data_IF_689220050104
#
_entry.id   IF_689220050104
#
_cell.length_a   1.000
_cell.length_b   1.000
_cell.length_c   1.000
_cell.angle_alpha   90.00
_cell.angle_beta   90.00
_cell.angle_gamma   90.00
#
_symmetry.space_group_name_H-M   'P 1'
#
loop_
_entity.id
_entity.type
_entity.pdbx_description
1 polymer ?
#
# COMPACT_ATOMS: atom_id res chain seq x y z
N UNK A 1 1.73 -24.47 11.03
CA UNK A 1 1.32 -23.38 11.96
C UNK A 1 0.10 -22.98 10.97
N UNK A 2 -1.45 -23.10 10.58
CA UNK A 2 -2.24 -21.73 9.93
C UNK A 2 -2.14 -20.43 11.14
N UNK A 3 -1.84 -19.73 10.62
CA UNK A 3 -1.60 -17.96 11.37
C UNK A 3 -2.76 -17.58 10.98
N UNK A 4 -3.92 -17.26 11.68
CA UNK A 4 -5.01 -16.47 11.17
C UNK A 4 -4.63 -14.91 11.54
N UNK A 5 -5.86 -14.06 11.37
CA UNK A 5 -5.47 -12.42 11.67
C UNK A 5 -4.29 -11.87 10.89
N UNK A 6 -3.76 -11.24 11.04
CA UNK A 6 -2.21 -10.27 10.44
C UNK A 6 -1.73 -11.43 9.51
N UNK A 7 -1.58 -12.69 10.11
CA UNK A 7 -0.49 -13.64 9.32
C UNK A 7 -1.06 -14.02 7.98
N UNK A 8 -2.42 -14.24 7.94
CA UNK A 8 -3.03 -14.51 6.54
C UNK A 8 -3.07 -13.29 5.56
N UNK A 9 -3.06 -11.62 6.23
CA UNK A 9 -2.99 -10.67 5.44
C UNK A 9 -1.88 -10.80 4.62
N UNK A 10 -0.53 -10.42 5.19
CA UNK A 10 0.73 -10.46 4.69
C UNK A 10 1.31 -11.88 3.73
N UNK A 11 0.80 -12.92 3.88
CA UNK A 11 0.80 -14.22 3.17
C UNK A 11 -0.13 -13.97 1.95
N UNK A 12 -1.14 -13.61 2.08
CA UNK A 12 -1.92 -13.29 0.51
C UNK A 12 -1.67 -12.23 -0.01
N UNK A 13 -1.04 -10.88 0.86
CA UNK A 13 0.07 -10.01 0.17
C UNK A 13 1.29 -10.33 -1.01
N UNK A 14 1.63 -11.43 -0.33
CA UNK A 14 3.38 -11.84 -0.84
C UNK A 14 2.46 -13.05 -1.94
N UNK A 15 1.92 -13.62 -1.77
CA UNK A 15 1.20 -14.52 -2.98
C UNK A 15 0.88 -13.79 -4.12
N UNK A 16 0.15 -12.49 -4.00
CA UNK A 16 -0.86 -11.59 -5.21
C UNK A 16 0.50 -11.13 -5.80
N UNK A 17 1.77 -10.44 -4.84
CA UNK A 17 2.92 -9.99 -5.84
C UNK A 17 3.60 -11.08 -6.22
N UNK A 18 3.92 -12.39 -5.74
CA UNK A 18 4.72 -13.53 -6.78
C UNK A 18 3.74 -13.68 -7.76
N UNK A 19 2.56 -13.46 -7.87
CA UNK A 19 1.49 -14.00 -9.01
C UNK A 19 1.96 -12.52 -9.93
N UNK A 20 2.13 -11.58 -9.24
CA UNK A 20 2.71 -10.07 -10.34
C UNK A 20 3.65 -10.82 -10.96
N UNK A 21 4.86 -11.26 -10.30
CA UNK A 21 6.04 -11.33 -10.79
C UNK A 21 5.68 -12.57 -11.86
N UNK A 22 5.63 -13.63 -11.89
CA UNK A 22 5.16 -14.65 -12.36
C UNK A 22 4.28 -13.93 -13.92
N UNK A 23 4.13 -12.91 -13.91
CA UNK A 23 2.81 -12.39 -15.47
C UNK A 23 1.77 -12.93 -15.34
N UNK A 24 1.79 -13.21 -13.64
CA UNK A 24 -0.07 -13.75 -13.66
C UNK A 24 -1.13 -12.38 -13.84
N UNK A 25 -2.13 -13.26 -13.44
CA UNK A 25 -3.15 -12.46 -13.92
C UNK A 25 -3.40 -11.42 -12.78
N UNK A 26 -3.37 -9.93 -12.12
CA UNK A 26 -3.68 -9.56 -10.81
C UNK A 26 -4.37 -8.14 -11.69
N UNK A 27 -4.84 -7.36 -10.38
CA UNK A 27 -5.64 -5.97 -10.87
C UNK A 27 -5.10 -5.30 -10.27
N UNK A 28 -4.25 -3.99 -10.84
CA UNK A 28 -3.09 -2.85 -10.50
C UNK A 28 -4.50 -1.85 -9.40
N UNK A 29 -3.77 -1.75 -7.90
CA UNK A 29 -4.70 -1.66 -6.90
C UNK A 29 -3.71 -0.73 -5.86
N UNK A 30 -3.83 1.06 -6.15
CA UNK A 30 -3.27 1.60 -7.66
C UNK A 30 -2.98 1.05 -8.80
N UNK A 31 -1.63 0.26 -8.34
CA UNK A 31 -0.81 0.05 -9.97
C UNK A 31 -0.32 -1.31 -9.27
N UNK A 32 0.41 -1.87 -10.26
CA UNK A 32 0.60 -3.28 -10.14
C UNK A 32 1.35 -3.55 -8.86
N UNK A 33 2.33 -2.72 -8.91
CA UNK A 33 3.26 -3.02 -7.80
C UNK A 33 2.91 -2.75 -6.36
N UNK A 34 1.89 -2.42 -6.52
CA UNK A 34 1.12 -2.34 -4.80
C UNK A 34 -0.21 -3.12 -5.09
N UNK A 35 -0.30 -3.95 -6.08
CA UNK A 35 -1.69 -5.00 -6.42
C UNK A 35 -2.62 -5.77 -5.32
N UNK A 36 -1.21 -6.19 -4.23
CA UNK A 36 -1.51 -7.20 -3.12
C UNK A 36 -2.43 -6.79 -2.17
N UNK A 37 -1.88 -4.88 -2.06
CA UNK A 37 -2.19 -4.45 -0.16
C UNK A 37 -3.95 -4.66 -0.26
N UNK A 38 -4.77 -4.20 -1.11
CA UNK A 38 -6.11 -4.16 -1.02
C UNK A 38 -7.02 -5.56 -1.00
N UNK A 39 -6.70 -6.29 -1.75
CA UNK A 39 -7.07 -7.91 -1.87
C UNK A 39 -6.70 -8.65 -0.82
N UNK A 40 -5.51 -8.23 -0.28
CA UNK A 40 -5.34 -9.13 0.74
C UNK A 40 -5.72 -8.79 2.08
N UNK A 41 -6.05 -7.75 2.58
CA UNK A 41 -6.82 -7.09 3.50
C UNK A 41 -8.44 -7.46 3.48
N UNK A 42 -8.93 -7.04 1.79
CA UNK A 42 -10.48 -7.78 1.68
C UNK A 42 -10.55 -8.72 2.23
N UNK A 43 -9.96 -10.06 1.56
CA UNK A 43 -10.25 -11.28 1.70
C UNK A 43 -9.97 -11.97 3.09
N UNK A 44 -8.98 -11.80 3.44
CA UNK A 44 -8.43 -12.04 4.68
C UNK A 44 -9.34 -11.90 6.03
N UNK A 45 -9.89 -10.52 5.83
CA UNK A 45 -10.65 -9.77 7.01
C UNK A 45 -11.99 -10.23 7.23
N UNK A 46 -12.59 -10.76 6.01
CA UNK A 46 -13.76 -10.75 4.76
C UNK A 46 -14.00 -12.41 5.75
N UNK A 47 -12.92 -13.17 5.63
CA UNK A 47 -13.01 -14.96 6.11
C UNK A 47 -12.80 -15.30 7.40
N UNK A 48 -11.99 -13.87 8.17
CA UNK A 48 -12.15 -14.14 9.79
C UNK A 48 -13.31 -13.41 10.26
N UNK A 49 -14.01 -12.81 9.94
CA UNK A 49 -15.60 -11.95 10.32
C UNK A 49 -16.70 -12.26 9.55
N UNK A 50 -16.25 -13.50 8.61
CA UNK A 50 -17.75 -13.99 7.60
C UNK A 50 -18.09 -12.98 6.87
N UNK A 51 -17.54 -11.80 6.39
CA UNK A 51 -18.39 -10.89 6.15
C UNK A 51 -19.00 -11.32 4.45
N UNK A 52 -20.19 -10.86 4.44
CA UNK A 52 -20.50 -10.96 3.14
C UNK A 52 -19.97 -10.26 1.63
N UNK A 53 -20.34 -11.48 0.98
CA UNK A 53 -19.88 -11.09 -0.47
C UNK A 53 -20.46 -9.71 -0.91
N UNK A 54 -21.26 -9.02 -0.67
CA UNK A 54 -21.90 -7.61 -0.55
C UNK A 54 -20.94 -6.80 0.10
N UNK A 55 -20.98 -7.06 1.42
CA UNK A 55 -20.10 -6.26 2.02
C UNK A 55 -18.73 -5.98 1.80
N UNK A 56 -17.77 -7.25 1.24
CA UNK A 56 -16.41 -6.98 0.78
C UNK A 56 -16.72 -6.34 -1.29
N UNK A 57 -17.62 -6.83 -1.31
CA UNK A 57 -18.02 -5.13 -3.17
C UNK A 57 -18.08 -3.89 -2.59
N UNK A 58 -18.73 -3.58 -1.32
CA UNK A 58 -18.79 -2.54 -0.72
C UNK A 58 -17.52 -1.70 -0.38
N UNK A 59 -16.63 -2.69 0.37
CA UNK A 59 -14.92 -2.52 0.31
C UNK A 59 -14.37 -2.45 -0.65
N UNK A 60 -14.81 -2.78 -1.87
CA UNK A 60 -13.45 -2.40 -3.18
C UNK A 60 -14.36 -1.55 -3.47
N UNK A 61 -15.43 -0.84 -3.50
CA UNK A 61 -16.04 0.37 -3.99
C UNK A 61 -15.42 1.49 -3.04
N UNK A 62 -15.68 1.30 -1.80
CA UNK A 62 -14.81 2.15 -1.03
C UNK A 62 -13.46 2.26 -1.42
N UNK A 63 -12.69 1.59 -1.42
CA UNK A 63 -10.93 1.66 -1.68
C UNK A 63 -10.96 2.02 -3.07
N UNK A 64 -11.82 1.71 -4.02
CA UNK A 64 -11.70 2.40 -5.73
C UNK A 64 -11.99 4.10 -5.13
N UNK A 65 -12.75 4.54 -4.49
CA UNK A 65 -13.63 5.65 -4.25
C UNK A 65 -11.84 6.56 -3.51
N UNK A 66 -11.41 6.01 -2.66
CA UNK A 66 -10.55 6.76 -1.67
C UNK A 66 -8.98 6.90 -2.77
N UNK A 67 -8.88 5.74 -3.51
CA UNK A 67 -8.07 5.99 -4.77
C UNK A 67 -8.15 7.11 -5.90
N UNK A 68 -9.12 7.10 -5.77
CA UNK A 68 -9.50 8.05 -6.83
C UNK A 68 -9.76 9.41 -7.01
N UNK A 69 -9.97 10.00 -5.63
CA UNK A 69 -9.85 11.07 -5.20
C UNK A 69 -8.63 11.40 -4.78
N UNK A 70 -7.34 10.50 -4.74
CA UNK A 70 -6.05 10.38 -4.81
C UNK A 70 -5.52 10.94 -5.78
N UNK A 71 -5.94 10.42 -6.84
CA UNK A 71 -5.27 10.26 -8.04
C UNK A 71 -5.50 11.42 -8.90
N UNK A 72 -6.73 12.38 -8.15
CA UNK A 72 -7.11 13.71 -8.72
C UNK A 72 -6.41 14.74 -8.53
N UNK A 73 -5.41 14.52 -7.50
CA UNK A 73 -4.10 15.68 -7.28
C UNK A 73 -3.07 14.66 -7.12
N UNK A 74 -2.78 13.63 -6.79
CA UNK A 74 -1.20 12.83 -6.99
C UNK A 74 -1.23 11.67 -8.33
N UNK A 75 -0.31 11.50 -9.09
CA UNK A 75 0.15 10.47 -9.78
C UNK A 75 0.83 9.70 -8.88
N UNK A 76 0.12 8.55 -8.75
CA UNK A 76 0.36 7.54 -7.77
C UNK A 76 1.65 6.23 -8.23
N UNK A 77 2.12 6.48 -9.67
CA UNK A 77 3.39 6.16 -9.68
C UNK A 77 4.42 6.40 -8.55
N UNK A 78 5.53 5.19 -8.04
CA UNK A 78 6.50 5.57 -7.29
C UNK A 78 8.10 6.21 -8.12
N UNK A 79 7.58 6.13 -9.71
CA UNK A 79 8.74 6.75 -10.01
C UNK A 79 8.20 7.90 -10.14
N UNK A 80 7.07 8.51 -9.64
CA UNK A 80 6.99 10.21 -9.98
C UNK A 80 6.77 10.69 -8.11
N UNK A 81 6.22 9.89 -7.50
CA UNK A 81 6.14 10.46 -6.15
C UNK A 81 6.40 9.73 -5.12
N UNK A 82 7.50 8.25 -4.69
CA UNK A 82 7.73 7.91 -4.13
C UNK A 82 6.68 6.61 -4.39
N UNK A 83 7.26 5.55 -3.03
CA UNK A 83 6.74 4.47 -2.84
C UNK A 83 5.07 4.99 -1.66
N UNK A 84 5.00 5.95 -1.03
CA UNK A 84 4.07 6.49 -0.52
C UNK A 84 3.06 6.71 -1.15
N UNK A 85 2.92 7.15 -2.47
CA UNK A 85 2.47 7.17 -3.34
C UNK A 85 1.92 5.92 -3.92
N UNK A 86 2.22 4.92 -4.02
CA UNK A 86 1.65 4.13 -4.40
C UNK A 86 1.25 3.10 -3.61
N UNK A 87 1.91 2.32 -3.24
CA UNK A 87 2.03 1.73 -1.63
C UNK A 87 1.24 1.92 -0.12
N UNK A 88 1.57 3.29 -0.28
CA UNK A 88 0.74 4.28 0.87
C UNK A 88 -1.14 4.41 0.67
N UNK A 89 -0.76 4.89 -0.69
CA UNK A 89 -2.35 5.06 -0.88
C UNK A 89 -2.92 4.17 -0.97
N UNK A 90 -2.60 2.66 -1.52
CA UNK A 90 -2.70 1.31 -1.68
C UNK A 90 -3.56 0.84 -0.10
N UNK A 91 -2.33 1.15 0.70
CA UNK A 91 -2.66 0.92 2.59
C UNK A 91 -3.98 1.99 2.74
N UNK A 92 -3.91 3.55 2.20
CA UNK A 92 -5.42 3.95 2.46
C UNK A 92 -6.34 3.46 2.00
N UNK A 93 -6.38 3.51 0.69
CA UNK A 93 -7.16 2.18 -0.02
C UNK A 93 -7.71 0.81 1.17
N UNK A 94 -7.07 0.24 1.42
CA UNK A 94 -7.41 -0.82 2.35
C UNK A 94 -8.07 -0.54 3.74
N UNK A 95 -7.21 0.28 4.09
CA UNK A 95 -7.75 1.18 5.52
C UNK A 95 -9.33 1.33 5.58
N UNK A 96 -9.69 2.52 4.34
CA UNK A 96 -10.98 3.26 4.16
C UNK A 96 -11.71 1.54 4.24
N UNK A 97 -11.20 0.50 3.08
CA UNK A 97 -11.97 -0.48 2.92
C UNK A 97 -12.51 -0.91 3.93
N UNK A 98 -11.76 -1.45 4.41
CA UNK A 98 -12.05 -2.55 5.81
C UNK A 98 -12.80 -1.79 7.18
N UNK A 99 -12.48 -0.31 6.96
CA UNK A 99 -13.20 0.32 8.10
C UNK A 99 -15.00 0.65 7.77
N UNK A 100 -14.90 0.40 6.35
CA UNK A 100 -16.41 0.37 5.67
C UNK A 100 -16.91 -1.19 6.40
N UNK A 101 -16.17 -2.03 5.76
CA UNK A 101 -16.52 -3.55 5.74
C UNK A 101 -16.87 -4.05 7.43
N UNK A 102 -16.21 -3.29 8.43
CA UNK A 102 -16.58 -3.92 9.85
C UNK A 102 -17.64 -2.60 10.45
N UNK A 103 -18.16 -1.96 9.70
CA UNK A 103 -19.44 -1.02 9.62
C UNK A 103 -19.04 0.50 10.49
N UNK A 104 -18.19 0.57 10.19
CA UNK A 104 -17.48 2.47 10.26
C UNK A 104 -18.22 3.21 9.62
N UNK A 105 -18.66 4.36 10.01
CA UNK A 105 -19.20 5.08 9.20
C UNK A 105 -18.48 6.60 8.79
N UNK A 106 -19.05 7.46 8.07
CA UNK A 106 -18.25 7.99 6.65
C UNK A 106 -16.76 8.69 7.46
N UNK A 107 -17.17 9.24 8.49
CA UNK A 107 -16.12 9.81 9.63
C UNK A 107 -14.71 8.78 9.50
N UNK A 108 -15.54 7.70 10.07
CA UNK A 108 -14.07 6.50 10.07
C UNK A 108 -13.45 5.86 9.35
N UNK A 109 -14.21 5.88 8.17
CA UNK A 109 -13.50 5.43 7.01
C UNK A 109 -12.74 6.84 6.42
N UNK A 110 -12.84 7.90 6.44
CA UNK A 110 -11.72 9.10 6.14
C UNK A 110 -10.85 8.90 6.82
N UNK A 111 -10.87 8.63 8.50
CA UNK A 111 -10.04 8.98 9.68
C UNK A 111 -9.03 7.45 9.38
N UNK A 112 -9.41 6.50 9.32
CA UNK A 112 -8.74 5.66 8.76
C UNK A 112 -8.07 5.38 7.46
N UNK A 113 -8.66 6.08 6.16
CA UNK A 113 -7.57 6.58 5.13
C UNK A 113 -6.31 7.37 5.84
N UNK A 114 -6.70 8.13 6.17
CA UNK A 114 -5.82 9.40 6.66
C UNK A 114 -5.01 9.11 7.46
N UNK A 115 -4.93 8.17 8.59
CA UNK A 115 -3.77 7.28 9.45
C UNK A 115 -3.03 6.43 9.14
N UNK A 116 -3.57 5.64 7.76
CA UNK A 116 -2.75 4.97 6.70
C UNK A 116 -2.06 6.27 6.31
N UNK A 117 -2.59 6.88 5.48
CA UNK A 117 -1.77 7.86 4.41
C UNK A 117 -0.63 8.72 5.16
N UNK A 118 -0.43 8.88 6.26
CA UNK A 118 0.02 10.06 6.76
C UNK A 118 1.32 9.29 7.74
N UNK A 119 1.31 8.44 8.01
CA UNK A 119 2.04 7.68 8.40
C UNK A 119 2.98 6.91 7.80
N UNK A 120 2.91 6.96 6.03
CA UNK A 120 3.94 6.40 5.02
C UNK A 120 4.68 7.56 4.19
N UNK A 121 4.09 8.94 4.51
CA UNK A 121 4.89 10.29 4.08
C UNK A 121 6.33 10.10 4.11
N UNK A 122 6.94 10.16 2.77
CA UNK A 122 8.47 10.27 2.98
C UNK A 122 8.93 8.69 2.46
N UNK A 123 7.92 7.86 2.24
CA UNK A 123 7.97 6.66 1.78
C UNK A 123 8.77 6.17 0.37
N UNK A 124 10.57 6.12 0.18
CA UNK A 124 10.91 6.47 -1.19
C UNK A 124 10.56 5.08 -1.63
N UNK A 125 10.76 4.93 -3.33
CA UNK A 125 11.09 4.10 -3.71
C UNK A 125 12.21 3.75 -5.01
N UNK A 126 12.63 2.53 -4.07
CA UNK A 126 14.28 2.48 -3.89
C UNK A 126 14.92 0.83 -4.54
N UNK A 127 13.81 0.69 -5.32
CA UNK A 127 13.88 -1.05 -6.02
C UNK A 127 15.61 -1.69 -6.32
N UNK A 128 16.00 -2.73 -5.52
CA UNK A 128 16.88 -3.19 -5.68
C UNK A 128 16.98 -3.99 -7.22
N UNK A 129 18.44 -3.93 -8.06
CA UNK A 129 18.53 -4.46 -9.71
C UNK A 129 17.37 -3.65 -10.33
N UNK A 130 16.48 -2.50 -10.19
CA UNK A 130 15.11 -2.09 -10.63
C UNK A 130 13.87 -3.40 -10.73
N UNK A 131 14.05 -4.31 -9.66
CA UNK A 131 13.18 -5.02 -9.41
C UNK A 131 12.20 -5.29 -9.06
N UNK A 132 10.98 -4.98 -9.01
CA UNK A 132 9.79 -5.14 -8.16
C UNK A 132 9.78 -6.14 -6.90
N UNK A 133 10.85 -6.78 -6.42
CA UNK A 133 10.86 -7.28 -5.59
C UNK A 133 11.59 -7.16 -4.44
N UNK A 134 12.81 -6.65 -3.95
CA UNK A 134 13.27 -5.62 -2.61
C UNK A 134 13.83 -4.47 -2.98
N UNK A 135 13.00 -3.57 -1.91
CA UNK A 135 12.64 -4.79 -0.66
C UNK A 135 10.68 -4.62 -0.89
N UNK A 136 10.21 -4.06 -2.52
CA UNK A 136 8.57 -4.59 -2.71
C UNK A 136 7.37 -5.46 -2.09
N UNK A 137 7.89 -6.34 -2.10
CA UNK A 137 7.33 -7.28 -1.89
C UNK A 137 7.08 -7.83 -0.22
N UNK A 138 8.14 -7.60 0.45
CA UNK A 138 8.09 -7.28 1.75
C UNK A 138 7.33 -6.16 2.25
N UNK A 139 7.57 -4.66 1.65
CA UNK A 139 7.05 -3.75 2.25
C UNK A 139 5.53 -3.30 1.67
N UNK A 140 4.74 -4.30 1.07
CA UNK A 140 3.55 -3.99 1.02
C UNK A 140 3.09 -5.23 1.61
N UNK A 141 3.36 -5.92 2.62
CA UNK A 141 3.03 -7.14 3.05
C UNK A 141 3.30 -6.39 4.44
N UNK A 142 3.86 -5.46 5.02
CA UNK A 142 3.59 -4.38 6.16
C UNK A 142 2.89 -3.63 5.71
N UNK A 143 2.43 -2.93 4.73
CA UNK A 143 1.61 -1.99 4.81
C UNK A 143 0.09 -1.89 4.70
N UNK A 144 0.25 -3.74 4.25
CA UNK A 144 -1.32 -4.47 4.42
C UNK A 144 -1.59 -4.55 5.70
N UNK A 145 -0.90 -4.90 6.47
CA UNK A 145 -0.74 -4.95 7.71
C UNK A 145 -1.54 -3.32 8.85
N UNK A 146 -0.44 -2.34 8.14
CA UNK A 146 -0.42 -1.01 8.44
C UNK A 146 -1.48 -0.40 8.07
N UNK A 147 -2.62 -1.01 7.04
CA UNK A 147 -3.88 -0.77 6.48
C UNK A 147 -4.70 -1.28 7.78
N UNK A 148 -5.28 -2.47 8.33
CA UNK A 148 -5.61 -3.25 9.53
C UNK A 148 -5.68 -1.89 10.61
N UNK A 149 -4.06 -1.65 11.40
CA UNK A 149 -3.91 -0.56 12.39
C UNK A 149 -4.75 0.46 12.21
N UNK A 150 -4.58 1.29 11.03
CA UNK A 150 -4.88 2.36 10.59
C UNK A 150 -6.96 2.50 10.52
N UNK A 151 -7.17 1.22 10.12
CA UNK A 151 -8.94 0.93 10.51
C UNK A 151 -8.83 0.96 11.72
N UNK A 152 -8.74 -0.57 12.76
CA UNK A 152 -8.89 -0.41 13.94
C UNK A 152 -8.89 0.44 14.92
N UNK A 153 -7.84 1.99 14.59
CA UNK A 153 -7.12 2.95 15.07
C UNK A 153 -8.75 3.68 14.95
N UNK A 154 -9.43 4.11 14.07
CA UNK A 154 -10.52 4.78 13.42
C UNK A 154 -11.43 3.98 13.77
N UNK A 155 -11.99 2.88 13.93
CA UNK A 155 -12.71 2.51 14.45
C UNK A 155 -13.27 2.39 16.04
N UNK A 156 -11.89 2.53 17.13
CA UNK A 156 -11.46 2.90 18.30
C UNK A 156 -11.62 4.16 18.58
N UNK A 157 -12.43 5.35 17.53
CA UNK A 157 -12.54 6.70 17.79
C UNK A 157 -11.14 7.55 17.85
N UNK A 158 -10.11 6.98 17.17
CA UNK A 158 -8.82 7.98 16.89
C UNK A 158 -9.05 8.24 15.70
N UNK A 159 -8.71 9.58 16.18
CA UNK A 159 -8.80 10.77 14.63
C UNK A 159 -7.55 11.18 14.34
N UNK A 160 -8.00 11.38 12.49
CA UNK A 160 -6.71 12.35 12.09
C UNK A 160 -6.47 13.34 12.74
N UNK A 161 -5.64 14.33 13.14
CA UNK A 161 -5.99 15.60 13.28
C UNK A 161 -5.78 16.48 12.56
N UNK A 162 -5.07 15.59 11.47
CA UNK A 162 -5.06 16.61 9.71
C UNK A 162 -6.00 16.01 8.95
N UNK A 163 -6.87 16.58 8.72
CA UNK A 163 -7.60 15.99 7.33
C UNK A 163 -6.97 15.67 6.27
N UNK A 164 -7.58 14.71 5.42
CA UNK A 164 -7.64 14.16 4.15
C UNK A 164 -6.88 14.56 3.21
N UNK A 165 -7.63 15.69 2.80
CA UNK A 165 -7.15 16.47 1.96
C UNK A 165 -5.78 17.52 2.35
N UNK A 166 -5.62 17.56 3.20
CA UNK A 166 -4.15 18.17 3.49
C UNK A 166 -3.42 17.11 3.82
N UNK A 167 -3.47 16.05 3.73
CA UNK A 167 -2.66 14.66 3.73
C UNK A 167 -2.26 14.61 2.23
N UNK A 168 -2.74 14.48 1.21
CA UNK A 168 -2.87 14.10 0.42
C UNK A 168 -2.27 15.25 -0.45
N UNK A 169 -2.35 16.93 -0.03
CA UNK A 169 -1.59 17.78 -0.48
C UNK A 169 -0.57 18.08 -0.10
N UNK A 170 0.37 17.46 1.15
CA UNK A 170 0.98 16.98 1.41
C UNK A 170 1.82 16.20 1.01
N UNK A 171 1.03 14.34 0.58
CA UNK A 171 1.86 13.89 -0.15
C UNK A 171 2.42 14.43 -1.47
N UNK A 172 2.16 14.95 -2.26
CA UNK A 172 2.17 15.96 -3.66
C UNK A 172 3.32 16.44 -3.21
N UNK A 173 3.25 17.80 -2.54
CA UNK A 173 4.44 18.42 -1.67
C UNK A 173 5.38 17.65 -1.83
N UNK A 174 5.56 16.58 -0.65
CA UNK A 174 6.94 15.29 -0.17
C UNK A 174 7.09 15.35 -1.69
N UNK A 175 6.38 14.14 -2.12
CA UNK A 175 6.86 13.52 -3.93
C UNK A 175 7.91 14.53 -4.75
N UNK A 176 7.33 15.71 -4.67
CA UNK A 176 7.73 16.74 -5.22
C UNK A 176 9.51 17.22 -4.68
N UNK A 177 9.37 17.12 -3.61
CA UNK A 177 10.38 17.43 -2.59
C UNK A 177 11.43 16.33 -2.77
N UNK A 178 11.01 14.66 -2.75
CA UNK A 178 11.86 13.81 -2.89
C UNK A 178 13.13 13.85 -4.13
N UNK A 179 14.16 13.49 -3.77
CA UNK A 179 15.38 13.34 -4.91
C UNK A 179 14.96 12.40 -5.72
N UNK A 180 15.15 12.66 -7.17
CA UNK A 180 15.16 11.76 -7.94
C UNK A 180 15.65 10.39 -7.82
N UNK A 181 16.85 10.34 -7.23
CA UNK A 181 17.78 9.33 -6.85
C UNK A 181 16.98 7.88 -5.94
N UNK A 182 15.90 8.34 -5.38
CA UNK A 182 14.62 7.50 -4.46
C UNK A 182 13.29 7.72 -5.10
N UNK A 183 13.08 7.38 -6.19
CA UNK A 183 12.16 7.68 -7.34
C UNK A 183 12.62 6.31 -8.43
N UNK A 184 12.37 5.03 -7.84
CA UNK A 184 12.03 4.07 -8.65
C UNK A 184 13.61 4.09 -9.86
N UNK A 185 14.52 4.69 -9.57
CA UNK A 185 15.78 4.62 -10.59
C UNK A 185 16.89 4.00 -9.75
N UNK A 186 16.97 2.95 -9.43
CA UNK A 186 17.71 2.48 -8.26
C UNK A 186 19.08 3.35 -8.38
N UNK A 187 18.87 4.47 -7.72
CA UNK A 187 20.59 5.65 -8.10
C UNK A 187 20.83 5.88 -6.73
N UNK A 188 19.66 5.07 -5.60
CA UNK A 188 19.67 5.54 -4.50
C UNK A 188 19.17 4.77 -3.70
N UNK A 189 18.95 5.15 -2.06
CA UNK A 189 18.68 4.02 -0.71
C UNK A 189 19.24 3.02 -1.09
N UNK A 190 17.96 1.70 -1.02
CA UNK A 190 18.61 0.42 -0.43
C UNK A 190 19.62 -0.11 -1.94
N UNK A 191 18.85 0.12 -2.85
CA UNK A 191 19.65 -0.11 -4.51
C UNK A 191 21.23 -0.01 -4.59
N UNK A 192 21.73 1.08 -3.76
CA UNK A 192 23.00 1.40 -3.66
C UNK A 192 23.73 0.99 -2.39
N UNK A 193 23.29 -0.08 -1.58
CA UNK A 193 23.97 -0.89 -0.55
C UNK A 193 25.25 -2.25 -1.51
N UNK A 194 26.02 -1.97 -0.57
CA UNK A 194 27.06 -3.18 -1.01
C UNK A 194 26.66 -4.12 -1.83
N UNK A 195 25.42 -4.98 -0.71
CA UNK A 195 25.01 -6.43 -0.77
C UNK A 195 24.22 -5.94 -2.29
N UNK A 196 23.21 -5.08 -2.52
CA UNK A 196 22.35 -4.91 -3.62
C UNK A 196 23.50 -4.71 -5.21
N UNK A 197 24.24 -4.11 -4.56
CA UNK A 197 25.32 -3.95 -6.04
C UNK A 197 26.14 -5.24 -6.51
N UNK A 198 26.64 -6.59 -5.53
CA UNK A 198 26.92 -7.57 -5.30
C UNK A 198 25.40 -8.59 -6.69
N UNK A 199 24.16 -8.34 -5.49
CA UNK A 199 23.12 -9.16 -6.33
C UNK A 199 23.38 -8.27 -7.41
N UNK A 200 23.76 -7.16 -8.19
CA UNK A 200 23.23 -6.70 -9.26
C UNK A 200 24.51 -7.10 -10.57
N UNK A 201 25.68 -7.41 -9.85
CA UNK A 201 26.68 -7.93 -10.51
C UNK A 201 26.29 -9.95 -10.77
N UNK A 202 25.92 -10.49 -10.21
CA UNK A 202 25.31 -11.58 -10.30
C UNK A 202 24.35 -12.02 -11.10
N UNK A 203 23.20 -11.17 -11.15
CA UNK A 203 22.11 -10.95 -11.94
C UNK A 203 22.65 -10.53 -13.77
N UNK A 204 23.16 -9.94 -13.81
CA UNK A 204 23.07 -9.09 -14.75
C UNK A 204 25.06 -8.76 -15.90
N UNK A 205 25.96 -9.15 -14.89
CA UNK A 205 27.36 -9.01 -15.75
C UNK A 205 27.96 -10.50 -15.88
N UNK A 206 26.94 -11.81 -15.40
CA UNK A 206 27.78 -12.80 -15.89
C UNK A 206 27.20 -13.58 -17.27
#
# INVERSE_FOLDING_TARGET
VRSRGLGDVYKRQIATAEENLRMGRIVACPTAGSCGIVPAVIVAVAEEHNISEAEQINGLLTAGMVGLLVSNKVQLAGAVAGCQAECGVASAMAAGALAQMLGGNVNEIINASALALKNILGLTCDPVCGLVEVPCIKRNAFLAVHAVTGAELALCGVESKIPMDEIVDTLKITGQLMSPVLKETSQGGLAKTPTALELENVLFKN
#
